data_IF_437690244049
#
_entry.id   IF_437690244049
#
_cell.length_a   1.000
_cell.length_b   1.000
_cell.length_c   1.000
_cell.angle_alpha   90.00
_cell.angle_beta   90.00
_cell.angle_gamma   90.00
#
_symmetry.space_group_name_H-M   'P 1'
#
loop_
_entity.id
_entity.type
_entity.pdbx_description
1 polymer ?
#
# COMPACT_ATOMS: atom_id res chain seq x y z
N UNK A 1 -4.63 -0.93 7.52
CA UNK A 1 -2.99 -1.02 7.85
C UNK A 1 -3.29 -2.37 8.93
N UNK A 2 -3.07 -3.29 8.22
CA UNK A 2 -3.50 -4.90 8.74
C UNK A 2 -1.79 -4.95 9.92
N UNK A 3 -2.49 -4.92 11.01
CA UNK A 3 -1.56 -4.74 12.36
C UNK A 3 -0.64 -5.90 12.56
N UNK A 4 -1.70 -7.40 11.87
CA UNK A 4 -1.06 -8.66 11.75
C UNK A 4 0.29 -8.81 10.81
N UNK A 5 0.09 -8.09 9.38
CA UNK A 5 0.88 -7.62 8.30
C UNK A 5 2.06 -7.46 8.66
N UNK A 6 2.17 -6.65 9.68
CA UNK A 6 3.11 -5.35 9.78
C UNK A 6 3.94 -5.88 10.74
N UNK A 7 3.47 -6.99 11.62
CA UNK A 7 3.80 -7.85 12.77
C UNK A 7 4.56 -8.83 11.74
N UNK A 8 4.35 -9.33 10.76
CA UNK A 8 4.66 -10.31 10.40
C UNK A 8 6.06 -9.91 9.49
N UNK A 9 5.85 -8.94 9.22
CA UNK A 9 6.88 -8.21 7.90
C UNK A 9 8.25 -7.56 9.30
N UNK A 10 7.91 -7.04 10.11
CA UNK A 10 8.83 -6.91 11.39
C UNK A 10 10.02 -8.20 11.67
N UNK A 11 9.13 -9.37 11.70
CA UNK A 11 9.88 -10.70 12.28
C UNK A 11 10.04 -11.13 11.45
N UNK A 12 9.66 -11.00 9.97
CA UNK A 12 10.99 -11.76 8.96
C UNK A 12 12.03 -10.58 8.98
N UNK A 13 12.03 -9.40 9.17
CA UNK A 13 13.24 -8.38 8.93
C UNK A 13 14.24 -8.74 10.10
N UNK A 14 13.62 -8.91 11.33
CA UNK A 14 14.95 -9.09 12.43
C UNK A 14 15.34 -10.75 12.56
N UNK A 15 14.25 -11.84 11.99
CA UNK A 15 14.92 -12.83 11.73
C UNK A 15 16.47 -12.80 10.81
N UNK A 16 15.94 -12.33 9.77
CA UNK A 16 17.23 -12.37 8.85
C UNK A 16 18.22 -11.31 9.13
N UNK A 17 18.15 -10.74 9.81
CA UNK A 17 19.07 -9.48 10.56
C UNK A 17 19.67 -10.84 11.50
N UNK A 18 19.12 -11.63 12.32
CA UNK A 18 19.95 -12.35 13.29
C UNK A 18 20.23 -13.63 12.85
N UNK A 19 19.73 -14.02 11.29
CA UNK A 19 20.90 -14.93 10.31
C UNK A 19 22.04 -14.93 10.02
N UNK A 20 22.41 -13.19 9.44
CA UNK A 20 23.56 -12.36 9.10
C UNK A 20 24.54 -12.54 10.08
N UNK A 21 24.33 -12.49 11.36
CA UNK A 21 25.14 -13.03 12.19
C UNK A 21 25.56 -13.87 12.23
N UNK A 22 24.54 -15.25 12.42
CA UNK A 22 24.49 -16.53 13.06
C UNK A 22 25.35 -17.13 11.27
N UNK A 23 25.63 -16.54 10.14
CA UNK A 23 26.22 -17.05 8.69
C UNK A 23 27.52 -16.30 9.05
N UNK A 24 27.62 -15.42 10.00
CA UNK A 24 29.22 -14.39 10.04
C UNK A 24 29.62 -15.39 11.10
N UNK A 25 29.43 -16.19 12.36
CA UNK A 25 29.65 -16.68 13.08
C UNK A 25 29.88 -17.95 12.44
N UNK A 26 29.44 -18.89 11.43
CA UNK A 26 29.82 -20.02 10.85
C UNK A 26 31.11 -19.89 10.09
N UNK A 27 31.12 -18.58 9.52
CA UNK A 27 32.24 -18.42 8.48
C UNK A 27 33.18 -18.26 9.99
N UNK A 28 33.70 -16.95 11.09
CA UNK A 28 34.40 -17.22 11.67
C UNK A 28 34.74 -18.39 11.92
N UNK A 29 34.06 -19.65 12.67
CA UNK A 29 34.23 -20.89 12.77
C UNK A 29 34.92 -22.08 12.10
N UNK A 30 34.29 -21.79 10.78
CA UNK A 30 35.43 -22.86 9.46
C UNK A 30 36.34 -22.11 9.37
N UNK A 31 36.80 -20.67 9.94
CA UNK A 31 38.12 -20.14 9.34
C UNK A 31 39.25 -20.53 11.09
N UNK A 32 38.49 -20.82 11.32
CA UNK A 32 39.49 -21.62 13.00
C UNK A 32 38.89 -22.89 12.93
N UNK A 33 38.88 -23.36 11.86
CA UNK A 33 38.55 -25.09 11.60
C UNK A 33 37.84 -25.87 12.88
N UNK A 34 36.83 -24.61 13.68
CA UNK A 34 36.03 -25.40 14.29
C UNK A 34 34.67 -25.95 13.64
N UNK A 35 33.87 -26.67 15.20
CA UNK A 35 32.91 -27.19 14.49
C UNK A 35 31.97 -25.83 14.75
N UNK A 36 31.27 -26.19 12.87
CA UNK A 36 30.12 -25.35 13.00
C UNK A 36 28.68 -25.77 13.16
N UNK A 37 28.34 -27.35 13.25
CA UNK A 37 27.25 -28.09 13.28
C UNK A 37 26.17 -27.45 13.35
N UNK A 38 26.03 -26.85 15.13
CA UNK A 38 25.17 -26.68 15.84
C UNK A 38 24.64 -24.87 15.27
N UNK A 39 25.45 -23.75 15.17
CA UNK A 39 25.18 -22.78 14.19
C UNK A 39 24.83 -22.86 12.45
N UNK A 40 25.17 -23.80 11.94
CA UNK A 40 24.20 -24.45 10.67
C UNK A 40 22.84 -24.73 11.11
N UNK A 41 22.66 -25.99 12.11
CA UNK A 41 21.58 -26.35 12.29
C UNK A 41 20.64 -25.31 12.84
N UNK A 42 20.75 -24.28 13.46
CA UNK A 42 20.33 -22.93 13.98
C UNK A 42 19.94 -22.14 12.25
N UNK A 43 21.10 -21.60 11.66
CA UNK A 43 20.85 -21.54 10.63
C UNK A 43 19.57 -21.79 9.71
N UNK A 44 19.43 -22.93 9.48
CA UNK A 44 18.45 -23.81 9.26
C UNK A 44 16.96 -23.46 9.65
N UNK A 45 16.98 -23.72 10.74
CA UNK A 45 15.44 -23.93 11.76
C UNK A 45 15.38 -22.24 11.74
N UNK A 46 16.32 -21.03 11.48
CA UNK A 46 15.36 -19.74 11.39
C UNK A 46 14.94 -20.07 9.81
N UNK A 47 15.92 -19.91 8.81
CA UNK A 47 15.22 -19.99 7.21
C UNK A 47 13.70 -20.78 7.09
N UNK A 48 13.59 -22.18 7.66
CA UNK A 48 12.40 -22.75 7.86
C UNK A 48 11.34 -21.52 8.27
N UNK A 49 11.81 -21.34 10.01
CA UNK A 49 10.53 -19.83 9.93
C UNK A 49 10.47 -18.75 9.17
N UNK A 50 11.28 -17.96 8.86
CA UNK A 50 10.89 -16.96 7.96
C UNK A 50 9.63 -18.03 6.38
N UNK A 51 10.59 -19.11 6.09
CA UNK A 51 10.25 -19.59 4.63
C UNK A 51 8.22 -20.22 5.68
N UNK A 52 8.20 -20.20 6.91
CA UNK A 52 6.58 -20.13 7.11
C UNK A 52 5.81 -18.85 7.04
N UNK A 53 6.76 -17.52 7.73
CA UNK A 53 6.16 -16.25 8.16
C UNK A 53 5.68 -15.87 6.77
N UNK A 54 6.79 -16.06 5.80
CA UNK A 54 6.02 -15.68 4.15
C UNK A 54 4.69 -16.29 3.48
N UNK A 55 4.87 -17.51 4.11
CA UNK A 55 3.44 -18.49 3.58
C UNK A 55 2.73 -17.87 4.62
N UNK A 56 2.34 -17.38 6.14
CA UNK A 56 1.98 -16.66 6.23
C UNK A 56 1.11 -15.20 5.83
N UNK A 57 2.10 -14.37 5.15
CA UNK A 57 1.73 -13.57 4.83
C UNK A 57 1.36 -13.19 3.59
N UNK A 58 1.80 -14.47 3.01
CA UNK A 58 0.80 -14.44 1.45
C UNK A 58 -0.44 -14.92 1.99
N UNK A 59 -0.60 -15.57 2.55
CA UNK A 59 -2.12 -16.16 3.01
C UNK A 59 -2.90 -14.93 3.75
N UNK A 60 -2.03 -14.10 4.19
CA UNK A 60 -2.88 -12.70 4.82
C UNK A 60 -3.24 -11.71 3.42
N UNK A 61 -3.08 -11.70 2.70
CA UNK A 61 -3.01 -10.97 1.29
C UNK A 61 -1.69 -9.74 1.45
N UNK A 62 -1.11 -10.40 2.04
CA UNK A 62 0.51 -9.63 1.71
C UNK A 62 1.18 -9.59 0.12
N UNK A 63 0.53 -10.67 -0.68
CA UNK A 63 0.73 -11.23 -1.94
C UNK A 63 0.10 -10.49 -2.87
N UNK A 64 -1.51 -9.55 -2.51
CA UNK A 64 -2.03 -9.37 -3.61
C UNK A 64 -1.51 -8.00 -4.15
N UNK A 65 -1.74 -7.67 -5.54
CA UNK A 65 -1.54 -6.40 -6.14
C UNK A 65 -2.32 -5.33 -4.82
N UNK A 66 -1.24 -4.86 -4.43
CA UNK A 66 -2.15 -3.38 -3.61
C UNK A 66 -2.47 -2.72 -4.93
N UNK A 67 -4.16 -2.01 -4.16
CA UNK A 67 -4.57 -1.53 -5.18
C UNK A 67 -3.75 0.28 -5.32
N UNK A 68 -3.50 0.60 -6.73
CA UNK A 68 -2.92 1.95 -6.72
C UNK A 68 -3.62 2.87 -6.32
N UNK A 69 -2.65 4.14 -5.89
CA UNK A 69 -3.61 5.47 -5.22
C UNK A 69 -4.75 5.55 -6.59
N UNK A 70 -4.59 5.85 -7.38
CA UNK A 70 -5.89 5.96 -8.38
C UNK A 70 -7.46 4.96 -7.90
N UNK A 71 -6.77 3.75 -8.07
CA UNK A 71 -7.62 3.04 -7.65
C UNK A 71 -8.36 3.17 -6.49
N UNK A 72 -7.49 3.36 -4.90
CA UNK A 72 -7.92 3.83 -4.20
C UNK A 72 -8.83 4.77 -4.37
N UNK A 73 -8.44 6.01 -4.63
CA UNK A 73 -8.96 7.14 -4.66
C UNK A 73 -10.67 6.87 -5.69
N UNK A 74 -10.58 6.00 -6.33
CA UNK A 74 -11.65 5.88 -7.30
C UNK A 74 -13.01 4.90 -6.68
N UNK A 75 -12.16 4.11 -5.74
CA UNK A 75 -13.52 3.75 -4.81
C UNK A 75 -14.10 4.42 -3.95
N UNK A 76 -13.17 5.62 -3.01
CA UNK A 76 -13.56 6.38 -2.30
C UNK A 76 -14.56 7.43 -2.83
N UNK A 77 -14.47 7.70 -4.10
CA UNK A 77 -15.31 8.47 -5.04
C UNK A 77 -16.59 7.70 -5.52
N UNK A 78 -16.50 6.35 -5.77
CA UNK A 78 -17.65 5.32 -5.81
C UNK A 78 -18.77 4.92 -4.82
N UNK A 79 -18.61 5.25 -3.85
CA UNK A 79 -19.07 4.82 -2.02
C UNK A 79 -19.62 6.22 -2.07
N UNK A 80 -19.04 7.04 -2.74
CA UNK A 80 -20.18 8.55 -2.32
C UNK A 80 -21.21 8.72 -2.85
N UNK A 81 -22.69 8.78 -1.57
CA UNK A 81 -24.19 8.74 -2.53
C UNK A 81 -23.63 10.04 -3.42
N UNK A 82 -24.16 10.04 -4.68
CA UNK A 82 -24.31 11.24 -5.62
C UNK A 82 -25.24 11.46 -4.80
N UNK A 83 -25.58 12.65 -4.70
CA UNK A 83 -26.46 13.53 -4.32
C UNK A 83 -27.06 13.99 -5.51
N UNK A 84 -28.13 13.30 -6.61
CA UNK A 84 -28.59 13.73 -7.76
C UNK A 84 -29.09 14.97 -7.64
N UNK A 85 -28.21 16.31 -7.55
CA UNK A 85 -29.28 17.40 -7.71
C UNK A 85 -29.93 17.55 -9.10
N UNK A 86 -31.25 17.08 -8.81
CA UNK A 86 -32.05 17.80 -10.04
C UNK A 86 -31.64 18.95 -10.58
N UNK A 87 -31.78 19.17 -12.14
CA UNK A 87 -31.46 20.01 -12.59
C UNK A 87 -32.71 21.12 -12.60
N UNK A 88 -33.16 22.45 -11.80
CA UNK A 88 -34.14 23.60 -11.72
C UNK A 88 -34.60 23.86 -12.73
N UNK A 89 -35.84 23.82 -13.91
CA UNK A 89 -36.12 24.55 -14.97
C UNK A 89 -36.03 26.30 -14.88
N UNK A 90 -35.43 26.64 -16.26
CA UNK A 90 -35.89 28.18 -16.67
C UNK A 90 -37.12 28.44 -16.52
N UNK A 91 -37.44 29.66 -16.08
CA UNK A 91 -38.83 30.46 -16.19
C UNK A 91 -38.39 31.71 -16.26
N UNK A 92 -38.31 32.48 -17.77
CA UNK A 92 -38.92 32.94 -18.33
C UNK A 92 -40.14 34.09 -17.94
N UNK A 93 -39.88 35.55 -18.09
CA UNK A 93 -41.26 36.76 -18.18
C UNK A 93 -40.39 38.15 -17.71
N UNK A 94 -40.19 38.98 -18.09
CA UNK A 94 -41.19 39.85 -18.72
C UNK A 94 -39.98 41.04 -18.72
N UNK A 95 -39.93 41.73 -20.34
CA UNK A 95 -39.75 43.01 -20.61
C UNK A 95 -41.13 44.07 -21.07
N UNK A 96 -40.54 45.17 -21.71
CA UNK A 96 -39.89 46.68 -21.28
C UNK A 96 -40.21 47.62 -21.03
N UNK A 97 -39.91 48.93 -20.63
CA UNK A 97 -39.52 49.54 -22.24
C UNK A 97 -38.42 50.55 -22.37
N UNK A 98 -37.58 51.11 -23.21
CA UNK A 98 -36.76 51.73 -24.05
C UNK A 98 -37.58 53.73 -24.13
N UNK A 99 -37.44 54.26 -24.43
CA UNK A 99 -36.74 55.12 -26.11
C UNK A 99 -35.51 55.72 -25.45
N UNK A 100 -34.19 56.24 -27.04
CA UNK A 100 -34.10 57.83 -27.14
C UNK A 100 -32.16 57.08 -26.87
N UNK A 101 -31.54 57.44 -27.65
CA UNK A 101 -31.01 58.12 -28.81
C UNK A 101 -30.05 57.71 -29.84
N UNK A 102 -30.39 57.28 -30.69
CA UNK A 102 -29.24 58.00 -31.72
C UNK A 102 -27.91 57.57 -32.22
N UNK A 103 -26.72 56.51 -32.82
CA UNK A 103 -26.05 56.94 -34.34
C UNK A 103 -24.94 58.24 -34.14
N UNK A 104 -23.84 57.52 -34.69
CA UNK A 104 -23.42 57.17 -35.75
C UNK A 104 -22.37 56.88 -36.36
N UNK A 105 -21.96 56.03 -36.89
CA UNK A 105 -20.21 55.68 -37.92
C UNK A 105 -19.78 57.26 -38.13
N UNK A 106 -18.19 57.48 -38.80
CA UNK A 106 -17.38 57.32 -39.28
C UNK A 106 -16.05 57.25 -38.47
#
# INVERSE_FOLDING_TARGET
MDNKINEIRRRISTLRAEMTLIEASIRDQINRDLDCSEASCRLMAMRAEVAELIGRWKASGGGDRLPTVRERLSRSFADRPVATVKPTPVNSKKAPPKPGHSNAKV
#
